data_IF_643633888851
#
_entry.id   IF_643633888851
#
_cell.length_a   1.000
_cell.length_b   1.000
_cell.length_c   1.000
_cell.angle_alpha   90.00
_cell.angle_beta   90.00
_cell.angle_gamma   90.00
#
_symmetry.space_group_name_H-M   'P 1'
#
loop_
_entity.id
_entity.type
_entity.pdbx_description
1 polymer ?
#
# COMPACT_ATOMS: atom_id res chain seq x y z
N UNK A 1 3.58 16.94 -4.54
CA UNK A 1 4.41 18.30 -4.71
C UNK A 1 4.78 17.86 -6.12
N UNK A 2 5.56 17.27 -7.22
CA UNK A 2 5.91 16.89 -8.41
C UNK A 2 5.23 17.93 -9.30
N UNK A 3 3.50 17.32 -9.20
CA UNK A 3 2.35 17.65 -10.04
C UNK A 3 1.79 18.83 -9.39
N UNK A 4 2.23 19.80 -8.38
CA UNK A 4 1.46 20.66 -7.83
C UNK A 4 0.20 20.29 -7.03
N UNK A 5 -0.24 18.75 -6.49
CA UNK A 5 -0.96 18.61 -5.88
C UNK A 5 -0.78 19.24 -4.61
N UNK A 6 -1.81 19.38 -3.79
CA UNK A 6 -2.29 19.65 -2.24
C UNK A 6 -1.77 18.92 -1.57
N UNK A 7 -1.18 18.89 -0.29
CA UNK A 7 -1.10 17.98 0.83
C UNK A 7 -1.97 18.18 1.95
N UNK A 8 -2.04 16.55 2.01
CA UNK A 8 -1.37 15.37 1.56
C UNK A 8 -2.31 14.73 0.56
N UNK A 9 -1.02 14.68 -0.14
CA UNK A 9 -1.02 14.22 -2.05
C UNK A 9 -1.74 12.85 -2.33
N UNK A 10 -2.13 11.93 -1.43
CA UNK A 10 -2.88 10.17 -1.40
C UNK A 10 -4.03 10.62 -1.86
N UNK A 11 -5.24 10.90 -0.98
CA UNK A 11 -6.47 11.52 -1.63
C UNK A 11 -6.72 12.21 -2.99
N UNK A 12 -5.45 13.04 -3.23
CA UNK A 12 -5.57 13.89 -4.49
C UNK A 12 -5.12 13.04 -5.87
N UNK A 13 -3.86 12.42 -5.17
CA UNK A 13 -4.03 10.88 -6.29
C UNK A 13 -4.51 10.08 -6.63
N UNK A 14 -5.15 9.53 -5.52
CA UNK A 14 -6.28 8.73 -5.96
C UNK A 14 -7.33 8.94 -6.66
N UNK A 15 -7.89 10.35 -6.53
CA UNK A 15 -8.98 10.87 -7.36
C UNK A 15 -8.29 11.64 -8.65
N UNK A 16 -7.50 11.63 -8.81
CA UNK A 16 -7.21 12.19 -10.45
C UNK A 16 -6.44 10.74 -10.99
N UNK A 17 -6.56 9.76 -10.01
CA UNK A 17 -6.19 8.39 -11.45
C UNK A 17 -6.99 7.82 -11.85
N UNK A 18 -8.45 8.21 -11.28
CA UNK A 18 -10.00 7.67 -11.89
C UNK A 18 -10.26 8.38 -12.46
N UNK A 19 -9.76 9.91 -12.99
CA UNK A 19 -10.15 10.15 -14.42
C UNK A 19 -8.82 10.06 -15.61
N UNK A 20 -7.74 9.02 -15.29
CA UNK A 20 -7.00 9.10 -16.06
C UNK A 20 -7.02 7.67 -16.88
N UNK A 21 -5.81 7.39 -17.53
CA UNK A 21 -5.46 6.19 -18.28
C UNK A 21 -4.87 5.17 -17.61
N UNK A 22 -4.64 4.35 -16.90
CA UNK A 22 -3.66 3.39 -16.10
C UNK A 22 -2.38 2.76 -17.22
N UNK A 23 -3.11 2.92 -18.72
CA UNK A 23 -2.05 2.09 -19.44
C UNK A 23 -1.33 3.14 -20.23
N UNK A 24 -1.56 3.97 -20.32
CA UNK A 24 -0.79 5.68 -20.69
C UNK A 24 0.68 5.54 -20.48
N UNK A 25 1.11 5.35 -19.66
CA UNK A 25 2.46 5.16 -19.03
C UNK A 25 2.91 4.11 -18.21
N UNK A 26 3.61 3.56 -18.66
CA UNK A 26 4.20 1.88 -18.78
C UNK A 26 5.59 2.56 -17.48
N UNK A 27 5.01 2.50 -16.23
CA UNK A 27 6.13 2.53 -15.01
C UNK A 27 6.91 1.59 -14.40
N UNK A 28 8.20 1.35 -13.96
CA UNK A 28 8.37 0.34 -13.52
C UNK A 28 7.61 -0.25 -12.20
N UNK A 29 7.74 -1.64 -11.50
CA UNK A 29 7.41 -2.27 -11.13
C UNK A 29 8.86 -3.11 -10.35
N UNK A 30 9.34 -2.29 -9.09
CA UNK A 30 10.30 -2.70 -7.95
C UNK A 30 10.37 -4.30 -7.89
N UNK A 31 11.52 -4.98 -7.94
CA UNK A 31 11.82 -6.25 -7.57
C UNK A 31 11.53 -7.44 -8.38
N UNK A 32 10.35 -6.82 -9.44
CA UNK A 32 9.59 -7.57 -10.02
C UNK A 32 10.15 -8.17 -11.11
N UNK A 33 11.39 -8.52 -11.82
CA UNK A 33 12.34 -9.11 -12.79
C UNK A 33 13.48 -9.59 -12.25
N UNK A 34 14.04 -10.88 -13.13
CA UNK A 34 15.29 -11.30 -12.69
C UNK A 34 15.54 -11.91 -12.13
N UNK A 35 17.22 -11.46 -11.55
CA UNK A 35 17.62 -12.18 -10.12
C UNK A 35 16.63 -11.47 -8.84
N UNK A 36 16.13 -10.48 -9.10
CA UNK A 36 15.61 -10.11 -7.77
C UNK A 36 14.26 -10.33 -7.53
N UNK A 37 14.04 -10.89 -8.79
CA UNK A 37 12.13 -11.79 -8.02
C UNK A 37 12.49 -12.42 -7.68
N UNK A 38 13.26 -13.45 -7.66
CA UNK A 38 13.09 -14.70 -6.20
C UNK A 38 14.12 -14.10 -5.21
N UNK A 39 14.95 -13.51 -4.67
CA UNK A 39 15.69 -13.06 -3.83
C UNK A 39 14.87 -12.14 -2.80
N UNK A 40 13.95 -11.33 -3.23
CA UNK A 40 12.98 -10.28 -3.13
C UNK A 40 11.47 -10.81 -3.46
N UNK A 41 11.15 -11.86 -2.95
CA UNK A 41 10.03 -12.57 -3.66
C UNK A 41 8.96 -11.45 -2.85
N UNK A 42 8.68 -11.58 -1.88
CA UNK A 42 7.96 -10.96 -0.91
C UNK A 42 8.36 -8.82 -0.17
N UNK A 43 9.49 -8.81 -0.94
CA UNK A 43 10.09 -7.57 0.00
C UNK A 43 9.25 -6.33 -1.34
N UNK A 44 9.29 -5.23 -1.43
CA UNK A 44 8.73 -3.77 -1.65
C UNK A 44 10.09 -2.69 -2.13
N UNK A 45 9.86 -1.97 -3.49
CA UNK A 45 10.68 -1.08 -3.47
C UNK A 45 10.29 -0.08 -4.40
N UNK A 46 10.14 0.58 -3.88
CA UNK A 46 9.47 2.11 -4.81
C UNK A 46 10.59 2.89 -5.47
N UNK A 47 11.66 3.01 -5.05
CA UNK A 47 12.95 3.71 -5.06
C UNK A 47 12.75 4.05 -6.60
N UNK A 48 12.93 3.26 -7.70
CA UNK A 48 12.80 3.38 -8.90
C UNK A 48 12.10 3.73 -9.50
N UNK A 49 10.13 3.80 -9.33
CA UNK A 49 9.29 4.20 -9.67
C UNK A 49 9.17 5.93 -9.35
N UNK A 50 9.67 6.23 -8.17
CA UNK A 50 9.58 7.58 -7.94
C UNK A 50 10.38 7.93 -8.57
N UNK A 51 11.69 7.62 -9.15
CA UNK A 51 12.72 8.00 -9.94
C UNK A 51 12.22 8.59 -11.44
N UNK A 52 11.45 7.55 -11.57
CA UNK A 52 11.31 7.27 -12.64
C UNK A 52 10.09 8.57 -13.06
N UNK A 53 8.97 8.52 -12.05
CA UNK A 53 8.07 9.48 -12.16
C UNK A 53 8.57 10.81 -12.10
N UNK A 54 9.69 11.36 -11.74
CA UNK A 54 10.11 12.78 -11.55
C UNK A 54 10.99 12.75 -13.21
N UNK A 55 11.87 12.08 -13.63
CA UNK A 55 12.29 11.84 -14.70
C UNK A 55 11.00 11.97 -15.68
N UNK A 56 10.03 11.59 -15.78
CA UNK A 56 8.97 11.69 -17.15
C UNK A 56 8.68 12.81 -16.89
N UNK A 57 8.00 13.38 -15.76
CA UNK A 57 7.78 14.88 -15.57
C UNK A 57 8.55 16.31 -16.10
N UNK A 58 9.88 15.72 -15.86
CA UNK A 58 10.90 16.45 -16.06
C UNK A 58 10.80 16.41 -17.61
N UNK A 59 11.15 15.46 -18.33
CA UNK A 59 10.86 14.93 -20.39
C UNK A 59 9.82 16.28 -20.16
N UNK A 60 8.83 16.20 -19.57
CA UNK A 60 7.74 17.06 -20.58
C UNK A 60 7.71 18.25 -20.15
N UNK A 61 8.46 18.32 -19.11
CA UNK A 61 8.33 20.01 -18.97
C UNK A 61 9.66 21.07 -19.76
N UNK A 62 10.95 20.04 -19.59
CA UNK A 62 11.72 20.38 -20.63
C UNK A 62 11.34 20.18 -22.15
N UNK A 63 10.81 19.47 -22.61
CA UNK A 63 10.22 19.41 -24.22
C UNK A 63 9.11 20.68 -24.38
N UNK A 64 8.83 21.67 -23.15
CA UNK A 64 7.68 22.27 -22.88
C UNK A 64 6.42 21.71 -23.16
N UNK A 65 6.24 20.46 -22.79
CA UNK A 65 4.85 19.90 -23.13
C UNK A 65 4.05 19.71 -21.82
N UNK A 66 3.03 20.08 -21.64
CA UNK A 66 2.07 20.10 -20.83
C UNK A 66 1.91 18.80 -19.81
N UNK A 67 2.09 18.45 -18.60
CA UNK A 67 2.07 17.24 -17.66
C UNK A 67 0.71 16.42 -18.10
N UNK A 68 0.20 15.26 -18.11
CA UNK A 68 -0.50 14.64 -18.23
C UNK A 68 -1.03 14.15 -16.52
N UNK A 69 -1.37 14.83 -16.09
CA UNK A 69 -1.36 14.68 -14.19
C UNK A 69 -2.32 13.65 -14.11
N UNK A 70 -3.45 13.15 -14.83
CA UNK A 70 -4.74 12.22 -14.21
C UNK A 70 -3.99 10.92 -15.00
N UNK A 71 -2.99 10.88 -15.74
CA UNK A 71 -3.02 9.65 -16.57
C UNK A 71 -1.27 9.50 -15.42
N UNK A 72 -0.37 10.30 -15.39
CA UNK A 72 0.51 10.00 -14.81
C UNK A 72 0.41 9.57 -12.86
N UNK A 73 -0.84 10.08 -12.51
CA UNK A 73 -1.18 9.24 -11.37
C UNK A 73 -2.07 8.14 -11.78
N UNK A 74 -2.76 7.63 -12.76
CA UNK A 74 -3.39 6.53 -13.15
C UNK A 74 -2.28 5.43 -12.95
N UNK A 75 -1.24 5.27 -14.12
CA UNK A 75 -0.35 4.68 -14.62
C UNK A 75 0.60 4.66 -12.74
N UNK A 76 1.04 5.61 -11.87
CA UNK A 76 1.53 5.74 -11.26
C UNK A 76 1.00 4.32 -9.51
N UNK A 77 -0.54 4.92 -9.47
CA UNK A 77 -1.04 4.32 -8.90
C UNK A 77 -1.28 2.91 -9.35
N UNK A 78 -1.56 2.67 -10.44
CA UNK A 78 -1.47 1.41 -11.15
C UNK A 78 -0.27 0.43 -10.67
N UNK A 79 1.18 1.24 -10.77
CA UNK A 79 2.13 0.48 -10.94
C UNK A 79 2.67 -0.17 -9.26
N UNK A 80 2.12 0.72 -8.36
CA UNK A 80 2.27 0.77 -6.86
C UNK A 80 1.47 -0.74 -6.49
N UNK A 81 0.57 -0.54 -7.03
CA UNK A 81 -0.95 -1.57 -6.63
C UNK A 81 -0.59 -2.77 -6.96
N UNK A 82 -0.09 -3.09 -8.77
CA UNK A 82 -0.21 -4.10 -9.20
C UNK A 82 1.17 -4.84 -8.23
N UNK A 83 2.36 -3.98 -7.61
CA UNK A 83 3.45 -4.71 -7.38
C UNK A 83 3.07 -5.06 -5.77
N UNK A 84 1.83 -4.25 -5.17
CA UNK A 84 1.30 -4.35 -3.59
C UNK A 84 0.76 -5.45 -3.83
N UNK A 85 -0.52 -5.94 -4.63
CA UNK A 85 -1.35 -6.85 -4.47
C UNK A 85 -0.74 -8.09 -5.22
N UNK A 86 0.41 -8.15 -6.22
CA UNK A 86 0.10 -9.46 -6.93
C UNK A 86 1.65 -9.84 -5.51
N UNK A 87 2.12 -9.45 -5.03
CA UNK A 87 3.31 -10.23 -4.02
C UNK A 87 2.71 -10.27 -2.66
N UNK A 88 1.54 -9.42 -2.55
CA UNK A 88 0.16 -10.29 -1.44
C UNK A 88 -0.15 -11.52 -1.47
N UNK A 89 -0.93 -11.77 -2.79
CA UNK A 89 -1.68 -12.74 -3.42
C UNK A 89 -0.86 -13.92 -3.52
N UNK A 90 0.82 -13.94 -4.03
CA UNK A 90 2.13 -14.72 -4.34
C UNK A 90 2.21 -15.16 -2.79
N UNK A 91 2.38 -14.33 -2.21
CA UNK A 91 2.99 -14.94 -0.07
C UNK A 91 1.63 -15.46 0.11
N UNK A 92 0.14 -15.50 0.22
CA UNK A 92 -0.87 -16.24 0.27
C UNK A 92 -0.70 -17.72 0.07
N UNK A 93 -0.60 -17.82 -1.43
CA UNK A 93 -0.08 -19.06 -2.22
C UNK A 93 1.05 -19.71 -1.68
N UNK A 94 1.72 -19.06 -1.93
CA UNK A 94 3.20 -19.57 -1.00
C UNK A 94 3.22 -19.68 -0.47
N UNK A 95 2.22 -19.50 0.67
CA UNK A 95 2.89 -20.08 2.49
C UNK A 95 1.07 -20.67 2.84
N UNK A 96 0.24 -21.03 1.77
CA UNK A 96 -0.94 -22.11 2.19
C UNK A 96 -1.73 -21.03 2.84
N UNK A 97 -1.94 -19.32 3.04
CA UNK A 97 -2.71 -18.95 3.56
C UNK A 97 -3.99 -18.52 2.98
N UNK A 98 -5.14 -18.82 3.27
CA UNK A 98 -6.28 -18.66 2.36
C UNK A 98 -7.01 -17.15 2.67
N UNK A 99 -6.20 -16.49 3.49
CA UNK A 99 -6.95 -15.35 3.67
C UNK A 99 -5.68 -13.97 3.82
N UNK A 100 -6.12 -12.96 3.28
CA UNK A 100 -5.62 -11.41 3.01
C UNK A 100 -6.10 -10.37 3.79
N UNK A 101 -5.69 -10.08 4.77
CA UNK A 101 -5.62 -8.70 5.83
C UNK A 101 -4.96 -7.72 5.13
N UNK A 102 -5.88 -6.56 4.64
CA UNK A 102 -5.03 -5.13 4.41
C UNK A 102 -5.58 -4.25 5.31
N UNK A 103 -5.02 -3.55 5.98
CA UNK A 103 -5.01 -2.43 6.94
C UNK A 103 -4.26 -1.06 6.64
N UNK A 104 -4.35 -0.15 7.64
CA UNK A 104 -3.68 1.16 7.38
C UNK A 104 -3.63 2.30 6.55
N UNK A 105 -3.57 3.19 6.54
CA UNK A 105 -4.09 4.29 5.49
C UNK A 105 -4.32 4.51 3.90
N UNK A 106 -3.44 3.55 3.81
CA UNK A 106 -3.23 3.49 2.35
C UNK A 106 -4.34 2.19 1.69
N UNK A 107 -4.85 1.30 2.80
CA UNK A 107 -5.69 0.56 2.30
C UNK A 107 -7.44 1.43 2.10
N UNK A 108 -7.32 2.32 2.16
CA UNK A 108 -8.72 3.30 1.58
C UNK A 108 -8.37 3.56 -0.13
N UNK A 109 -7.16 3.36 -0.46
CA UNK A 109 -7.00 4.01 -2.01
C UNK A 109 -8.27 2.56 -2.55
N UNK A 110 -8.80 3.47 -3.52
CA UNK A 110 -9.40 3.12 -4.48
C UNK A 110 -9.05 1.55 -5.49
N UNK A 111 -8.09 2.25 -6.04
CA UNK A 111 -7.00 1.22 -6.57
C UNK A 111 -6.96 -0.20 -6.25
N UNK A 112 -6.41 0.11 -4.49
CA UNK A 112 -5.52 -0.95 -4.62
C UNK A 112 -6.68 -1.75 -3.86
N UNK A 113 -8.06 -1.54 -3.66
CA UNK A 113 -9.22 -2.51 -2.94
C UNK A 113 -9.75 -3.26 -3.97
N UNK A 114 -9.96 -2.91 -5.86
CA UNK A 114 -10.86 -2.76 -6.58
C UNK A 114 -9.71 -4.39 -7.22
N UNK A 115 -8.33 -3.98 -7.24
CA UNK A 115 -7.07 -4.98 -7.93
C UNK A 115 -6.78 -6.28 -6.71
N UNK A 116 -7.22 -5.91 -5.41
CA UNK A 116 -7.13 -6.56 -4.23
C UNK A 116 -8.14 -7.52 -4.49
N UNK A 117 -9.08 -6.79 -4.48
CA UNK A 117 -10.66 -8.02 -4.63
C UNK A 117 -10.28 -9.12 -6.07
N UNK A 118 -10.35 -8.49 -7.08
CA UNK A 118 -10.07 -9.34 -8.56
C UNK A 118 -8.97 -10.17 -8.39
N UNK A 119 -7.74 -9.96 -7.56
CA UNK A 119 -6.53 -11.45 -7.56
C UNK A 119 -6.81 -11.95 -6.37
N UNK A 120 -7.68 -11.54 -5.31
CA UNK A 120 -8.18 -12.94 -4.42
C UNK A 120 -9.30 -13.86 -4.59
N UNK A 121 -10.05 -12.87 -5.04
CA UNK A 121 -11.28 -13.69 -6.26
C UNK A 121 -10.34 -15.01 -7.03
N UNK A 122 -9.75 -14.39 -7.45
CA UNK A 122 -9.38 -15.65 -9.15
C UNK A 122 -8.52 -16.24 -8.28
N UNK A 123 -7.84 -15.77 -7.17
CA UNK A 123 -6.91 -17.13 -6.27
C UNK A 123 -7.45 -17.75 -5.11
N UNK A 124 -9.25 -17.66 -5.14
CA UNK A 124 -9.66 -18.86 -3.76
C UNK A 124 -9.49 -17.76 -2.67
N UNK A 125 -8.53 -16.45 -2.35
CA UNK A 125 -8.10 -16.29 -1.53
C UNK A 125 -9.08 -15.16 -0.40
N UNK A 126 -9.69 -15.41 0.68
CA UNK A 126 -10.56 -14.41 1.15
C UNK A 126 -9.55 -13.04 1.73
N UNK A 127 -10.37 -11.76 0.97
CA UNK A 127 -9.93 -10.58 1.36
C UNK A 127 -10.75 -10.20 2.35
N UNK A 128 -9.91 -9.37 3.34
CA UNK A 128 -10.34 -8.68 4.58
C UNK A 128 -10.24 -6.98 4.57
N UNK A 129 -10.71 -6.41 4.38
CA UNK A 129 -10.51 -4.43 4.02
C UNK A 129 -11.22 -4.02 5.12
N UNK A 130 -10.71 -2.92 6.00
CA UNK A 130 -11.71 -2.91 7.16
C UNK A 130 -12.77 -1.10 5.98
N UNK A 131 -13.84 -1.15 7.04
CA UNK A 131 -14.54 -0.03 6.36
C UNK A 131 -13.69 1.14 6.40
N UNK A 132 -14.01 1.99 5.27
CA UNK A 132 -13.09 3.45 5.16
C UNK A 132 -12.39 4.35 6.33
N UNK A 133 -13.80 4.52 7.21
CA UNK A 133 -13.84 5.18 8.38
C UNK A 133 -12.81 4.47 9.19
N UNK A 134 -12.03 3.31 8.82
CA UNK A 134 -11.04 3.03 10.02
C UNK A 134 -9.77 2.49 9.45
N UNK A 135 -10.11 2.83 8.36
CA UNK A 135 -8.74 3.27 7.74
C UNK A 135 -7.46 4.05 8.15
N UNK A 136 -7.38 5.05 8.84
CA UNK A 136 -6.45 6.11 9.24
C UNK A 136 -6.39 5.62 10.88
N UNK A 137 -5.60 6.22 11.39
CA UNK A 137 -5.94 6.10 12.82
C UNK A 137 -7.13 6.65 13.76
N UNK A 138 -7.51 5.54 14.63
CA UNK A 138 -8.81 6.33 15.98
C UNK A 138 -8.33 5.28 16.74
N UNK A 139 -9.15 6.09 17.74
CA UNK A 139 -9.34 5.36 18.75
C UNK A 139 -10.14 3.81 18.90
N UNK A 140 -10.89 3.66 18.32
CA UNK A 140 -11.84 2.36 18.35
C UNK A 140 -10.88 1.22 17.89
N UNK A 141 -10.42 1.33 16.82
CA UNK A 141 -8.77 0.10 16.65
C UNK A 141 -8.08 -0.10 17.88
N UNK A 142 -7.72 0.92 18.65
CA UNK A 142 -7.36 1.23 20.05
C UNK A 142 -7.91 0.60 21.13
N UNK A 143 -9.69 1.03 21.14
CA UNK A 143 -9.74 -0.11 22.26
C UNK A 143 -10.32 -1.38 21.75
N UNK A 144 -10.67 -1.50 20.74
CA UNK A 144 -11.02 -3.07 20.38
C UNK A 144 -9.43 -4.12 20.74
N UNK A 145 -7.83 -3.65 20.33
CA UNK A 145 -6.99 -3.93 20.53
C UNK A 145 -6.73 -4.27 22.24
N UNK A 146 -7.01 -2.99 22.93
CA UNK A 146 -7.09 -3.04 24.27
C UNK A 146 -8.10 -4.21 24.68
N UNK A 147 -9.30 -4.18 24.65
CA UNK A 147 -10.15 -4.96 25.39
C UNK A 147 -9.57 -6.48 24.29
N UNK A 148 -9.14 -6.97 23.52
CA UNK A 148 -8.57 -8.35 23.49
C UNK A 148 -7.62 -8.87 23.76
N UNK A 149 -6.75 -7.64 24.01
CA UNK A 149 -5.26 -8.17 25.36
C UNK A 149 -5.75 -7.99 26.32
N UNK A 150 -6.65 -6.98 27.27
CA UNK A 150 -7.22 -8.12 28.46
C UNK A 150 -8.32 -8.99 28.33
N UNK A 151 -9.07 -9.13 27.86
CA UNK A 151 -9.69 -10.82 27.98
C UNK A 151 -8.67 -12.46 27.56
N UNK A 152 -7.11 -11.82 26.50
CA UNK A 152 -5.79 -12.65 26.03
C UNK A 152 -5.08 -12.77 27.74
N UNK A 153 -5.60 -12.11 28.74
CA UNK A 153 -4.93 -11.83 30.30
C UNK A 153 -3.38 -11.10 30.33
N UNK A 154 -3.48 -10.42 29.00
CA UNK A 154 -2.13 -9.59 28.59
C UNK A 154 -1.98 -8.48 29.46
N UNK A 155 -0.87 -8.78 30.74
CA UNK A 155 -1.00 -7.39 31.82
C UNK A 155 -0.45 -5.99 31.17
N UNK A 156 -1.25 -5.61 31.98
CA UNK A 156 -1.35 -3.71 31.59
C UNK A 156 0.31 -3.16 31.55
N UNK A 157 1.09 -2.40 31.08
CA UNK A 157 1.46 -1.80 30.71
C UNK A 157 2.17 -0.56 31.92
N UNK A 158 3.53 -1.11 32.18
CA UNK A 158 3.72 0.35 33.43
C UNK A 158 3.14 1.59 33.03
N UNK A 159 2.86 2.82 33.79
CA UNK A 159 2.79 4.10 33.43
C UNK A 159 3.50 5.17 33.02
N UNK A 160 4.88 4.16 32.91
CA UNK A 160 5.97 5.69 32.67
C UNK A 160 6.60 4.67 31.44
N UNK A 161 5.75 3.82 30.37
CA UNK A 161 6.46 3.18 29.22
C UNK A 161 6.45 4.21 28.51
N UNK A 162 7.22 4.39 27.19
CA UNK A 162 7.71 5.50 26.21
C UNK A 162 7.18 4.45 24.85
N UNK A 163 6.53 4.99 23.99
CA UNK A 163 6.43 4.49 22.24
C UNK A 163 7.84 4.63 21.87
N UNK A 164 8.37 3.12 21.17
CA UNK A 164 9.42 2.88 20.43
C UNK A 164 8.81 2.95 19.32
N UNK A 165 9.18 3.81 17.87
CA UNK A 165 8.99 3.42 16.80
C UNK A 165 10.05 2.66 16.34
N UNK A 166 10.92 1.74 16.78
CA UNK A 166 11.85 1.04 15.99
C UNK A 166 11.44 -0.48 16.55
N UNK A 167 10.20 -0.87 17.66
CA UNK A 167 9.78 -2.02 17.87
C UNK A 167 10.12 -3.22 16.59
N UNK A 168 10.39 -3.92 16.61
CA UNK A 168 10.66 -5.23 15.73
C UNK A 168 9.04 -5.51 15.68
N UNK A 169 8.47 -6.11 14.44
CA UNK A 169 7.28 -6.39 14.70
C UNK A 169 6.85 -7.86 15.10
N UNK A 170 8.07 -8.65 15.02
CA UNK A 170 8.24 -10.05 15.96
C UNK A 170 8.15 -10.39 16.91
N UNK A 171 8.19 -9.20 17.93
CA UNK A 171 8.04 -9.14 19.37
C UNK A 171 6.65 -9.41 19.86
N UNK A 172 6.49 -10.34 20.35
CA UNK A 172 5.05 -10.52 20.99
C UNK A 172 5.18 -9.61 22.14
N UNK A 173 3.98 -8.89 21.73
CA UNK A 173 3.90 -8.32 23.20
C UNK A 173 2.48 -9.43 24.19
N UNK A 174 2.65 -10.61 24.19
CA UNK A 174 1.84 -11.25 24.51
C UNK A 174 2.69 -12.51 25.76
N UNK A 175 3.11 -11.86 26.53
CA UNK A 175 3.78 -12.53 27.63
C UNK A 175 2.92 -13.01 28.86
#
# INVERSE_FOLDING_TARGET
RLLGLPYPGGPHVDRLSQEGDRSAIRFPRGLAAGKDKERHRYDFSFSGLKTAVARYVESLEDAGRGVPSADVCAAFSEAVNDSLTAKAVQACLDTGCDTLVVGGGYSANSRLRSLAAERCEAAGITLRLPPLRFCTDNGAQIAALGSAAVRSGVAPSPMDFAPDSGMPLDVSVAH
#
